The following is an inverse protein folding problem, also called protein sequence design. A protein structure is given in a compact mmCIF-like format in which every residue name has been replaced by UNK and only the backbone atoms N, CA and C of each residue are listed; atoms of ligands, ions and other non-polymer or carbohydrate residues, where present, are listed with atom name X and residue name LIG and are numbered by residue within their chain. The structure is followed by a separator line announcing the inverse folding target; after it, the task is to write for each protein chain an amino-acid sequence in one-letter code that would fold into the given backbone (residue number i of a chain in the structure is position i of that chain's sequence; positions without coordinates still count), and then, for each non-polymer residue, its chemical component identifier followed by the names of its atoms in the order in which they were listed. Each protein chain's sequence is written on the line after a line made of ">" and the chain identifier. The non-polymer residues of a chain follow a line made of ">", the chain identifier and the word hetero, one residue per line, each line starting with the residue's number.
data_IF_018998982676
#
_entry.id   IF_018998982676
#
_cell.length_a   1.000
_cell.length_b   1.000
_cell.length_c   1.000
_cell.angle_alpha   90.00
_cell.angle_beta   90.00
_cell.angle_gamma   90.00
#
_symmetry.space_group_name_H-M   'P 1'
#
loop_
_entity.id
_entity.type
_entity.pdbx_description
1 polymer ?
#
# COMPACT_ATOMS: atom_id res chain seq x y z
N UNK A 1 -9.65 6.10 19.69
CA UNK A 1 -9.91 4.44 19.77
C UNK A 1 -8.75 3.71 19.41
N UNK A 2 -8.49 3.26 20.04
CA UNK A 2 -7.18 2.03 19.95
C UNK A 2 -7.71 0.87 19.19
N UNK A 3 -7.83 0.16 18.04
CA UNK A 3 -7.91 -1.37 17.21
C UNK A 3 -6.90 -1.73 18.38
N UNK A 4 -7.83 -2.84 18.79
CA UNK A 4 -7.11 -3.54 19.61
C UNK A 4 -6.62 -5.01 18.49
N UNK A 5 -5.21 -5.21 18.45
CA UNK A 5 -4.56 -6.33 17.69
C UNK A 5 -5.25 -7.67 18.34
N UNK A 6 -6.15 -8.49 16.96
CA UNK A 6 -6.88 -9.84 17.62
C UNK A 6 -6.12 -10.72 17.59
N UNK A 7 -4.74 -10.66 17.69
CA UNK A 7 -4.25 -12.35 17.55
C UNK A 7 -2.68 -11.61 18.60
N UNK A 8 -2.49 -12.10 19.67
CA UNK A 8 -1.13 -12.16 20.47
C UNK A 8 -0.29 -13.34 20.55
N UNK A 9 -1.09 -14.09 20.41
CA UNK A 9 -0.39 -15.60 20.61
C UNK A 9 -0.04 -16.21 19.67
N UNK A 10 1.21 -16.81 19.67
CA UNK A 10 1.75 -17.79 18.71
C UNK A 10 1.35 -19.32 18.81
N UNK A 11 0.85 -19.20 20.26
CA UNK A 11 0.53 -20.51 20.59
C UNK A 11 -1.08 -20.96 19.87
N UNK A 12 -1.78 -19.88 19.54
CA UNK A 12 -3.28 -20.27 18.65
C UNK A 12 -3.12 -20.28 17.50
N UNK A 13 -1.91 -19.82 16.83
CA UNK A 13 -1.98 -20.07 14.95
C UNK A 13 -1.52 -21.67 14.88
N UNK A 14 -0.87 -22.09 15.85
CA UNK A 14 -0.95 -23.84 15.27
C UNK A 14 -1.97 -24.42 15.74
N UNK A 15 -3.37 -24.03 16.26
CA UNK A 15 -4.42 -24.71 16.43
C UNK A 15 -5.30 -24.32 15.40
N UNK A 16 -5.23 -23.44 14.54
CA UNK A 16 -6.02 -23.92 13.03
C UNK A 16 -5.84 -24.30 12.39
N UNK A 17 -7.02 -25.26 11.75
CA UNK A 17 -6.96 -25.95 10.29
C UNK A 17 -6.61 -25.68 9.21
N UNK A 18 -6.22 -26.21 8.98
CA UNK A 18 -5.09 -26.35 7.57
C UNK A 18 -6.37 -26.07 6.60
N UNK A 19 -6.50 -25.04 5.88
CA UNK A 19 -7.20 -24.18 4.41
C UNK A 19 -7.34 -22.52 4.87
N UNK A 20 -8.16 -22.19 4.45
CA UNK A 20 -8.83 -20.35 4.74
C UNK A 20 -8.21 -20.49 6.59
N UNK A 21 -8.68 -21.19 7.58
CA UNK A 21 -8.93 -20.81 8.85
C UNK A 21 -6.99 -20.92 9.24
N UNK A 22 -6.19 -21.47 8.70
CA UNK A 22 -4.67 -21.05 9.03
C UNK A 22 -4.50 -20.17 8.13
N UNK A 23 -4.52 -19.86 6.59
CA UNK A 23 -4.69 -18.83 5.86
C UNK A 23 -4.46 -17.73 6.51
N UNK A 24 -6.07 -17.40 6.59
CA UNK A 24 -6.48 -15.94 7.67
C UNK A 24 -5.49 -16.08 8.38
N UNK A 25 -5.17 -16.60 9.34
CA UNK A 25 -5.04 -16.29 10.57
C UNK A 25 -3.24 -15.84 10.49
N UNK A 26 -2.46 -16.28 9.39
CA UNK A 26 -1.45 -15.71 8.85
C UNK A 26 -1.61 -14.88 8.54
N UNK A 27 -2.18 -14.04 7.92
CA UNK A 27 -2.53 -12.91 7.59
C UNK A 27 -2.97 -11.86 8.32
N UNK A 28 -3.85 -12.44 9.69
CA UNK A 28 -4.41 -11.39 10.86
C UNK A 28 -2.88 -11.54 11.76
N UNK A 29 -1.55 -12.25 11.37
CA UNK A 29 -0.67 -12.05 12.59
C UNK A 29 0.66 -11.06 12.20
N UNK A 30 0.64 -10.39 11.31
CA UNK A 30 1.31 -9.42 11.11
C UNK A 30 0.96 -8.46 9.81
N UNK A 31 1.02 -7.09 9.79
CA UNK A 31 0.30 -6.63 8.31
C UNK A 31 1.51 -6.57 7.03
N UNK A 32 2.44 -7.09 7.35
CA UNK A 32 3.33 -7.52 6.59
C UNK A 32 2.60 -8.48 5.07
N UNK A 33 1.73 -9.65 5.90
CA UNK A 33 1.64 -10.37 4.74
C UNK A 33 -0.25 -9.82 4.60
N UNK A 34 -0.39 -9.11 4.61
CA UNK A 34 -1.78 -8.37 4.34
C UNK A 34 -1.38 -7.78 3.13
N UNK A 35 -1.40 -8.45 1.73
CA UNK A 35 -0.93 -8.03 0.32
C UNK A 35 -2.78 -8.60 -0.13
N UNK A 36 -2.63 -7.41 -0.95
CA UNK A 36 -4.27 -8.16 -1.35
C UNK A 36 -4.53 -7.17 -2.92
N UNK A 37 -4.89 -7.64 -4.00
CA UNK A 37 -5.10 -6.73 -5.04
C UNK A 37 -5.88 -5.54 -5.17
N UNK A 38 -5.38 -4.02 -5.99
CA UNK A 38 -6.23 -2.96 -6.15
C UNK A 38 -6.83 -3.43 -7.26
N UNK A 39 -7.09 -4.23 -8.15
CA UNK A 39 -7.89 -4.39 -9.18
C UNK A 39 -8.04 -3.17 -10.57
N UNK A 40 -6.69 -2.70 -10.66
CA UNK A 40 -6.98 -1.27 -11.11
C UNK A 40 -7.62 -1.58 -12.23
N UNK A 41 -7.55 -2.28 -12.76
CA UNK A 41 -7.74 -2.31 -14.45
C UNK A 41 -9.27 -2.69 -14.15
N UNK A 42 -9.67 -3.45 -13.78
CA UNK A 42 -11.49 -3.60 -13.98
C UNK A 42 -12.03 -2.66 -12.72
N UNK A 43 -11.19 -1.91 -11.67
CA UNK A 43 -12.37 -0.74 -11.38
C UNK A 43 -12.46 0.33 -12.42
N UNK A 44 -11.31 0.33 -13.01
CA UNK A 44 -11.51 1.67 -14.56
C UNK A 44 -12.23 1.51 -15.51
N UNK A 45 -12.33 -0.54 -15.46
CA UNK A 45 -14.08 -0.88 -16.75
C UNK A 45 -14.66 -0.56 -16.58
N UNK A 46 -15.12 -0.90 -15.03
CA UNK A 46 -16.13 -0.47 -14.50
C UNK A 46 -16.63 0.97 -14.60
N UNK A 47 -15.66 1.84 -14.26
CA UNK A 47 -15.80 3.34 -14.07
C UNK A 47 -16.24 3.62 -15.71
N UNK A 48 -15.68 3.15 -16.34
CA UNK A 48 -15.59 4.01 -18.01
C UNK A 48 -16.81 3.14 -18.62
N UNK A 49 -17.64 2.08 -18.22
CA UNK A 49 -18.93 1.25 -18.12
C UNK A 49 -19.80 2.18 -17.33
N UNK A 50 -19.87 2.48 -16.59
CA UNK A 50 -21.22 3.29 -16.02
C UNK A 50 -21.00 5.34 -16.49
N UNK A 51 -19.73 5.62 -16.90
CA UNK A 51 -19.46 6.93 -17.34
C UNK A 51 -20.33 7.00 -18.78
N UNK A 52 -20.36 6.24 -19.35
CA UNK A 52 -20.88 5.87 -20.43
C UNK A 52 -22.53 6.13 -20.59
N UNK A 53 -22.39 5.18 -19.40
CA UNK A 53 -24.40 5.17 -19.53
C UNK A 53 -24.58 6.19 -18.77
N UNK A 54 -23.91 7.15 -17.88
CA UNK A 54 -24.46 8.30 -17.67
C UNK A 54 -24.68 9.36 -19.04
N UNK A 55 -23.49 9.08 -20.07
CA UNK A 55 -23.99 9.93 -21.43
C UNK A 55 -25.20 9.84 -21.76
N UNK A 56 -25.56 8.74 -22.02
CA UNK A 56 -26.44 8.02 -22.94
C UNK A 56 -27.73 8.51 -22.05
N UNK A 57 -27.44 8.05 -20.46
CA UNK A 57 -28.78 9.05 -19.81
C UNK A 57 -28.77 10.86 -20.12
N UNK A 58 -27.88 11.28 -20.38
CA UNK A 58 -27.41 12.65 -20.39
C UNK A 58 -28.38 13.13 -21.90
N UNK A 59 -27.83 12.09 -22.92
CA UNK A 59 -28.32 12.17 -24.75
C UNK A 59 -30.15 12.23 -24.36
N UNK A 60 -30.55 11.34 -23.48
CA UNK A 60 -31.74 10.93 -23.32
C UNK A 60 -32.16 12.30 -22.88
N UNK A 61 -31.74 13.15 -21.76
CA UNK A 61 -32.08 14.09 -21.16
C UNK A 61 -32.85 14.98 -22.13
N UNK A 62 -31.92 15.89 -22.67
CA UNK A 62 -31.53 16.25 -23.73
C UNK A 62 -32.75 16.09 -24.91
N UNK A 63 -32.96 15.48 -25.38
CA UNK A 63 -33.75 14.81 -26.24
C UNK A 63 -35.14 15.40 -25.35
N UNK A 64 -35.24 14.66 -24.70
CA UNK A 64 -36.79 15.24 -24.08
C UNK A 64 -37.17 16.49 -23.85
N UNK A 65 -35.76 16.93 -23.52
CA UNK A 65 -35.62 18.62 -23.56
C UNK A 65 -36.09 19.52 -24.47
N UNK A 66 -35.52 19.04 -25.68
CA UNK A 66 -35.74 19.44 -26.87
C UNK A 66 -36.86 19.54 -27.54
N UNK A 67 -37.67 18.62 -27.45
CA UNK A 67 -38.92 17.35 -27.52
C UNK A 67 -39.98 18.40 -27.00
N UNK A 68 -39.93 18.99 -25.53
CA UNK A 68 -40.96 19.56 -24.70
C UNK A 68 -41.50 20.82 -25.38
N UNK A 69 -42.60 20.51 -25.61
CA UNK A 69 -43.78 22.05 -26.28
C UNK A 69 -43.96 22.88 -24.95
N UNK A 70 -43.96 22.40 -23.55
CA UNK A 70 -44.19 23.73 -22.60
C UNK A 70 -43.36 23.71 -22.35
N UNK A 71 -42.57 25.48 -22.90
CA UNK A 71 -41.43 26.17 -22.02
C UNK A 71 -41.67 25.96 -20.31
N UNK A 72 -43.03 26.51 -19.89
CA UNK A 72 -43.47 26.19 -18.04
C UNK A 72 -42.97 25.01 -17.95
N UNK A 73 -42.57 23.79 -18.13
CA UNK A 73 -41.87 22.47 -17.86
C UNK A 73 -40.54 22.48 -17.31
N UNK A 74 -39.73 23.13 -18.32
CA UNK A 74 -38.63 23.20 -18.91
C UNK A 74 -38.05 24.23 -17.21
N UNK A 75 -38.69 25.66 -17.44
CA UNK A 75 -38.23 26.75 -16.54
C UNK A 75 -38.95 26.77 -14.90
N UNK A 76 -40.00 25.38 -14.61
CA UNK A 76 -40.55 25.50 -13.34
C UNK A 76 -40.26 24.13 -12.89
N UNK A 77 -39.66 23.42 -12.49
CA UNK A 77 -39.52 22.01 -11.84
C UNK A 77 -41.39 21.56 -11.01
N UNK A 78 -41.53 22.48 -10.05
CA UNK A 78 -42.34 22.81 -9.42
C UNK A 78 -44.00 21.99 -9.84
N UNK A 79 -44.32 22.90 -11.27
CA UNK A 79 -45.16 22.29 -12.37
C UNK A 79 -44.91 21.31 -13.74
N UNK A 80 -43.87 21.02 -13.38
CA UNK A 80 -43.27 20.06 -14.16
C UNK A 80 -43.94 18.47 -14.09
N UNK A 81 -44.82 18.37 -15.07
CA UNK A 81 -45.71 16.73 -15.02
C UNK A 81 -45.33 15.87 -15.72
N UNK A 82 -43.74 16.15 -16.51
CA UNK A 82 -43.36 15.63 -17.88
C UNK A 82 -42.87 14.10 -16.97
N UNK A 83 -43.52 12.92 -16.94
CA UNK A 83 -43.28 11.37 -16.23
C UNK A 83 -42.17 11.24 -16.54
N UNK A 84 -41.83 10.80 -17.76
CA UNK A 84 -40.27 10.70 -18.58
C UNK A 84 -39.34 11.12 -18.22
N UNK A 85 -39.40 12.50 -18.22
CA UNK A 85 -38.10 13.42 -17.65
C UNK A 85 -37.48 13.46 -15.99
N UNK A 86 -39.19 13.12 -15.83
CA UNK A 86 -38.49 13.01 -13.95
C UNK A 86 -37.87 11.19 -13.50
N UNK A 87 -38.08 10.54 -14.39
CA UNK A 87 -38.31 9.02 -14.13
C UNK A 87 -36.55 8.96 -14.41
N UNK A 88 -35.87 9.78 -15.62
CA UNK A 88 -35.00 9.76 -16.32
C UNK A 88 -33.61 10.41 -15.74
N UNK A 89 -34.79 11.83 -14.77
CA UNK A 89 -33.81 12.04 -13.61
C UNK A 89 -33.67 11.55 -12.23
N UNK A 90 -34.62 10.92 -11.54
CA UNK A 90 -34.04 9.57 -10.87
C UNK A 90 -33.23 8.59 -11.36
N UNK A 91 -33.33 8.30 -12.59
CA UNK A 91 -31.99 7.26 -12.39
C UNK A 91 -31.10 7.86 -12.49
N UNK A 92 -30.79 9.01 -13.39
CA UNK A 92 -29.06 9.61 -13.70
C UNK A 92 -28.46 10.08 -12.17
N UNK A 93 -29.93 10.59 -11.24
CA UNK A 93 -29.42 10.71 -9.88
C UNK A 93 -28.38 9.02 -9.08
N UNK A 94 -29.13 8.29 -9.26
CA UNK A 94 -28.78 6.93 -8.90
C UNK A 94 -27.22 6.47 -9.63
N UNK A 95 -27.17 6.55 -10.58
CA UNK A 95 -25.96 6.18 -11.67
C UNK A 95 -24.77 6.81 -11.44
N UNK A 96 -25.00 8.58 -11.30
CA UNK A 96 -23.79 9.41 -10.52
C UNK A 96 -23.77 9.00 -9.28
N UNK A 97 -24.58 8.90 -8.40
CA UNK A 97 -24.35 8.25 -6.79
C UNK A 97 -23.36 7.37 -7.15
N UNK A 98 -23.78 6.04 -7.83
CA UNK A 98 -23.07 4.71 -7.85
C UNK A 98 -21.29 5.15 -8.67
N UNK A 99 -21.80 5.79 -9.38
CA UNK A 99 -20.06 6.48 -10.73
C UNK A 99 -19.22 7.29 -9.22
N UNK A 100 -19.66 8.03 -8.28
CA UNK A 100 -18.85 8.75 -7.50
C UNK A 100 -18.93 8.18 -6.72
N UNK A 101 -19.57 6.82 -6.05
CA UNK A 101 -18.98 5.90 -4.97
C UNK A 101 -17.84 4.93 -5.58
N UNK A 102 -17.73 4.84 -6.61
CA UNK A 102 -16.99 3.82 -7.59
C UNK A 102 -15.84 4.62 -7.75
N UNK A 103 -15.55 5.73 -7.67
CA UNK A 103 -14.14 6.90 -8.29
C UNK A 103 -13.93 6.98 -7.06
N UNK A 104 -14.42 6.75 -5.70
CA UNK A 104 -13.67 7.09 -3.88
C UNK A 104 -13.36 6.12 -3.70
N UNK A 105 -13.84 4.79 -3.86
CA UNK A 105 -13.33 3.40 -4.12
C UNK A 105 -11.76 3.16 -4.16
N UNK A 106 -11.93 3.78 -5.66
CA UNK A 106 -10.75 3.83 -6.30
C UNK A 106 -9.80 4.57 -6.18
N UNK A 107 -9.95 5.91 -5.82
CA UNK A 107 -8.98 6.67 -5.66
C UNK A 107 -8.49 6.39 -4.05
N UNK A 108 -9.19 5.79 -3.21
CA UNK A 108 -9.01 5.49 -2.07
C UNK A 108 -8.13 3.47 -2.44
N UNK A 109 -7.99 2.73 -3.15
CA UNK A 109 -7.64 1.98 -3.79
C UNK A 109 -6.08 2.02 -4.65
N UNK A 110 -5.99 3.63 -4.95
CA UNK A 110 -5.30 4.20 -5.74
C UNK A 110 -3.78 4.62 -4.29
N UNK A 111 -4.16 4.88 -3.39
CA UNK A 111 -3.40 5.65 -2.36
C UNK A 111 -2.62 4.72 -1.05
N UNK A 112 -3.41 2.85 -1.51
CA UNK A 112 -3.07 2.09 -0.52
C UNK A 112 -1.56 2.11 -1.15
N UNK A 113 -0.38 1.42 -0.13
CA UNK A 113 1.13 1.83 -0.40
C UNK A 113 1.07 0.27 -1.23
N UNK A 114 2.23 0.18 -2.24
CA UNK A 114 2.74 -0.98 -2.88
C UNK A 114 3.06 -1.87 -1.83
N UNK A 115 3.07 -3.21 -2.65
CA UNK A 115 3.33 -4.52 -1.72
C UNK A 115 4.80 -5.01 -2.09
N UNK A 116 5.43 -4.86 -0.46
CA UNK A 116 6.79 -5.16 -0.44
C UNK A 116 6.90 -6.85 -0.68
N UNK A 117 8.22 -6.39 -2.07
CA UNK A 117 8.22 -7.96 -2.45
C UNK A 117 8.93 -8.99 -1.73
N UNK A 118 9.21 -8.56 -0.97
CA UNK A 118 10.12 -9.50 0.25
C UNK A 118 8.96 -9.94 0.86
N UNK A 119 7.69 -9.88 1.39
CA UNK A 119 6.81 -10.11 2.21
C UNK A 119 6.45 -10.46 1.49
N UNK A 120 5.91 -10.52 0.63
CA UNK A 120 4.74 -11.34 -0.91
C UNK A 120 5.84 -12.67 -1.24
N UNK A 121 6.55 -12.75 -1.17
CA UNK A 121 7.82 -13.72 -1.17
C UNK A 121 7.51 -14.66 -0.21
N UNK A 122 7.88 -14.27 0.99
CA UNK A 122 7.60 -14.93 2.46
C UNK A 122 6.32 -15.01 2.35
N UNK A 123 4.86 -14.74 1.94
CA UNK A 123 3.44 -15.31 2.03
C UNK A 123 3.96 -16.85 0.82
N UNK A 124 3.92 -16.49 -0.40
CA UNK A 124 4.23 -17.55 -1.45
C UNK A 124 5.13 -18.47 -0.62
N UNK A 125 6.03 -18.99 0.03
CA UNK A 125 6.81 -19.34 0.60
C UNK A 125 6.29 -20.15 1.63
N UNK A 126 5.67 -19.68 2.41
CA UNK A 126 4.59 -20.66 2.95
C UNK A 126 3.35 -21.13 3.00
N UNK A 127 2.74 -20.60 1.75
CA UNK A 127 1.70 -21.28 1.08
C UNK A 127 2.35 -22.63 0.45
N UNK A 128 3.51 -22.48 -0.06
CA UNK A 128 4.43 -23.43 -0.90
C UNK A 128 5.05 -24.81 -0.29
N UNK A 129 4.81 -24.05 1.25
CA UNK A 129 5.26 -25.41 2.39
C UNK A 129 4.16 -25.76 2.84
N UNK A 130 3.36 -25.34 3.19
CA UNK A 130 2.28 -25.71 3.81
C UNK A 130 1.10 -26.28 3.36
N UNK A 131 0.57 -26.11 1.25
CA UNK A 131 -0.05 -26.18 0.63
C UNK A 131 -1.52 -26.13 0.95
N UNK A 132 -1.97 -24.92 2.19
CA UNK A 132 -3.03 -24.83 2.76
C UNK A 132 -4.05 -24.08 2.22
N UNK A 133 -3.52 -23.47 0.76
CA UNK A 133 -4.42 -23.22 -0.24
C UNK A 133 -4.95 -23.61 -1.59
N UNK A 134 -5.70 -23.19 -2.43
CA UNK A 134 -5.53 -23.77 -3.81
C UNK A 134 -4.54 -23.35 -4.57
N UNK A 135 -3.40 -23.23 -4.88
CA UNK A 135 -2.52 -22.67 -6.29
C UNK A 135 -3.21 -21.87 -7.11
N UNK A 136 -4.49 -22.18 -7.27
CA UNK A 136 -5.52 -21.09 -8.44
C UNK A 136 -5.93 -19.82 -7.67
N UNK A 137 -5.96 -19.99 -6.54
CA UNK A 137 -6.48 -18.73 -5.53
C UNK A 137 -5.41 -17.82 -4.91
N UNK A 138 -4.17 -18.55 -5.07
CA UNK A 138 -2.83 -17.76 -4.89
C UNK A 138 -1.91 -17.61 -5.51
N UNK A 139 -2.37 -17.51 -7.33
CA UNK A 139 -1.61 -16.82 -8.21
C UNK A 139 -2.00 -15.27 -8.12
N UNK A 140 -2.87 -14.40 -7.90
CA UNK A 140 -3.10 -13.47 -7.35
C UNK A 140 -1.51 -12.86 -6.92
N UNK A 141 -0.62 -13.34 -6.17
CA UNK A 141 0.42 -13.08 -5.42
C UNK A 141 1.71 -13.14 -6.23
N UNK A 142 1.71 -13.27 -7.76
CA UNK A 142 2.47 -12.91 -8.98
C UNK A 142 2.53 -12.03 -9.58
N UNK A 143 0.81 -11.25 -8.99
CA UNK A 143 0.85 -9.94 -10.08
C UNK A 143 1.60 -8.90 -9.02
N UNK A 144 2.88 -8.78 -9.39
CA UNK A 144 3.32 -7.76 -8.21
C UNK A 144 3.09 -6.25 -8.27
N UNK A 145 2.61 -5.70 -9.70
CA UNK A 145 1.97 -4.40 -10.23
C UNK A 145 0.68 -3.98 -9.53
N UNK A 146 -0.05 -5.25 -9.08
CA UNK A 146 -1.65 -4.66 -8.90
C UNK A 146 -2.17 -5.23 -7.44
N UNK A 147 -0.80 -5.36 -6.71
CA UNK A 147 -1.02 -5.80 -5.23
C UNK A 147 -0.76 -4.55 -4.56
N UNK A 148 -1.23 -4.21 -3.72
CA UNK A 148 -1.41 -2.96 -2.65
C UNK A 148 -1.08 -3.87 -1.11
N UNK A 149 -0.68 -3.23 0.24
CA UNK A 149 0.23 -3.82 1.30
C UNK A 149 -1.15 -2.77 2.15
N UNK A 150 -1.74 -4.04 2.88
CA UNK A 150 -2.56 -2.85 3.75
C UNK A 150 -2.00 -2.39 4.97
N UNK A 151 -1.04 -2.74 5.49
CA UNK A 151 0.21 -2.04 6.33
C UNK A 151 0.14 -0.61 5.57
N UNK A 152 0.01 0.41 6.91
CA UNK A 152 0.27 1.56 6.53
C UNK A 152 1.81 1.87 6.39
N UNK A 153 2.12 2.05 5.79
CA UNK A 153 3.76 2.93 5.28
C UNK A 153 3.50 4.06 6.33
N UNK A 154 4.12 3.98 7.58
CA UNK A 154 4.80 5.15 8.31
C UNK A 154 4.95 6.33 7.38
N UNK A 155 4.43 7.05 6.67
CA UNK A 155 5.02 8.27 6.36
C UNK A 155 4.18 8.36 4.50
N UNK A 156 3.54 8.92 4.52
CA UNK A 156 3.10 9.42 2.99
C UNK A 156 3.22 10.22 2.42
N UNK A 157 5.00 10.72 2.87
CA UNK A 157 5.34 12.40 2.16
C UNK A 157 6.97 11.80 1.48
N UNK A 158 7.36 10.35 1.53
CA UNK A 158 8.51 10.08 1.29
C UNK A 158 8.93 9.37 -0.13
N UNK A 159 8.01 9.34 -1.03
CA UNK A 159 8.62 8.45 -2.33
C UNK A 159 9.28 9.11 -3.23
N UNK A 160 10.45 10.06 -3.37
CA UNK A 160 11.13 10.13 -3.72
C UNK A 160 12.29 10.49 -3.09
N UNK A 161 12.36 10.62 -1.92
CA UNK A 161 13.11 10.71 -0.75
C UNK A 161 13.78 9.40 -0.52
N UNK A 162 13.23 7.99 0.11
CA UNK A 162 13.06 6.88 -0.51
C UNK A 162 13.62 5.89 -1.32
N UNK A 163 13.65 6.69 -2.61
CA UNK A 163 14.30 6.05 -3.48
C UNK A 163 15.63 6.67 -3.49
N UNK A 164 16.25 7.58 -3.23
CA UNK A 164 17.91 7.74 -3.47
C UNK A 164 18.16 7.37 -2.31
N UNK A 165 17.48 7.18 -0.95
CA UNK A 165 18.03 7.09 -0.10
C UNK A 165 18.47 5.08 -0.03
N UNK A 166 17.10 4.54 -0.54
CA UNK A 166 17.33 3.49 -0.60
C UNK A 166 18.36 3.22 -1.93
N UNK A 167 18.89 3.85 -2.84
CA UNK A 167 20.08 3.79 -3.50
C UNK A 167 21.34 3.90 -2.79
N UNK A 168 21.19 4.98 -2.05
CA UNK A 168 22.21 5.74 -1.26
C UNK A 168 22.54 4.32 -0.66
N UNK A 169 21.63 3.41 0.56
CA UNK A 169 21.66 2.72 1.77
C UNK A 169 21.67 0.99 0.71
N UNK A 170 21.58 1.11 -0.26
CA UNK A 170 21.71 -0.44 -0.94
C UNK A 170 23.51 -0.45 -1.16
N UNK A 171 23.75 0.78 -1.78
CA UNK A 171 25.58 0.95 -2.11
C UNK A 171 26.33 0.69 -1.11
N UNK A 172 25.62 1.77 0.12
CA UNK A 172 26.22 1.76 1.54
C UNK A 172 26.74 0.34 2.34
N UNK A 173 24.93 -0.38 2.10
CA UNK A 173 25.08 -1.44 2.67
C UNK A 173 26.10 -2.53 2.18
N UNK A 174 26.20 -2.54 0.70
CA UNK A 174 26.68 -4.07 -0.18
C UNK A 174 28.27 -3.06 0.15
N UNK A 175 28.93 -1.92 -0.06
CA UNK A 175 29.66 -1.76 0.64
C UNK A 175 30.68 -2.22 2.08
N UNK A 176 29.64 -2.50 2.96
CA UNK A 176 29.34 -2.78 4.02
C UNK A 176 29.41 -3.94 4.24
N UNK A 177 28.21 -4.54 3.35
CA UNK A 177 27.85 -6.54 3.62
C UNK A 177 29.60 -7.00 2.55
N UNK A 178 30.70 -5.99 1.62
CA UNK A 178 31.67 -6.43 0.94
C UNK A 178 32.91 -6.39 2.29
N UNK A 179 32.77 -5.36 3.09
CA UNK A 179 33.66 -5.21 4.38
C UNK A 179 33.24 -6.06 5.43
N UNK A 180 32.09 -6.55 5.63
CA UNK A 180 31.77 -7.72 6.50
C UNK A 180 31.41 -9.02 6.86
N UNK A 181 32.35 -9.72 5.57
CA UNK A 181 32.88 -10.79 5.55
C UNK A 181 33.69 -11.04 6.53
N UNK A 182 34.05 -10.62 7.56
CA UNK A 182 34.83 -10.53 8.79
C UNK A 182 34.22 -10.69 10.09
N UNK A 183 32.68 -10.28 10.14
CA UNK A 183 31.61 -10.62 11.63
C UNK A 183 31.57 -11.42 11.83
N UNK A 184 31.23 -12.34 13.02
CA UNK A 184 30.96 -13.67 13.72
C UNK A 184 29.82 -14.00 13.31
N UNK A 185 29.84 -14.87 13.29
CA UNK A 185 28.51 -15.96 13.18
C UNK A 185 26.93 -16.34 13.57
N UNK A 186 27.19 -15.45 14.76
CA UNK A 186 26.05 -15.04 15.69
C UNK A 186 25.09 -13.63 15.42
N UNK A 187 25.86 -13.11 14.14
CA UNK A 187 24.79 -12.28 13.76
C UNK A 187 24.29 -12.28 12.24
N UNK A 188 24.23 -13.66 11.83
CA UNK A 188 22.99 -13.78 10.62
C UNK A 188 21.52 -13.75 11.36
N UNK A 189 21.08 -12.88 10.14
CA UNK A 189 19.39 -12.64 10.49
C UNK A 189 18.47 -14.04 11.16
N UNK A 190 18.77 -13.61 12.63
CA UNK A 190 18.01 -14.87 13.15
C UNK A 190 16.68 -14.78 13.52
N UNK A 191 15.57 -15.97 13.10
CA UNK A 191 14.57 -16.54 13.91
C UNK A 191 13.38 -15.09 14.58
N UNK A 192 12.35 -15.06 14.14
CA UNK A 192 11.53 -14.01 14.72
C UNK A 192 10.84 -15.00 15.82
N UNK A 193 9.98 -15.19 16.80
CA UNK A 193 9.39 -15.63 17.69
C UNK A 193 7.92 -16.21 17.78
N UNK A 194 7.89 -15.43 16.47
CA UNK A 194 6.27 -15.25 16.02
C UNK A 194 5.50 -16.62 15.46
N UNK A 195 6.36 -17.22 14.53
CA UNK A 195 6.50 -19.33 14.38
C UNK A 195 7.18 -20.07 14.13
N UNK A 196 6.74 -21.12 14.30
CA UNK A 196 7.79 -22.16 14.11
C UNK A 196 8.35 -22.53 12.87
N UNK A 197 7.53 -21.75 12.04
CA UNK A 197 7.51 -22.41 10.04
C UNK A 197 9.11 -21.75 10.00
N UNK A 198 10.05 -22.62 9.63
CA UNK A 198 11.15 -22.44 8.65
C UNK A 198 10.96 -21.10 7.77
N UNK A 199 10.05 -21.80 7.33
CA UNK A 199 9.59 -20.52 5.88
C UNK A 199 9.26 -19.14 5.72
N UNK A 200 9.36 -18.56 7.09
CA UNK A 200 8.57 -17.09 7.09
C UNK A 200 9.81 -16.19 7.45
N UNK A 201 10.39 -15.64 6.67
CA UNK A 201 11.37 -14.57 6.73
C UNK A 201 11.15 -13.22 7.25
N UNK A 202 10.86 -13.03 9.04
CA UNK A 202 9.98 -11.58 9.51
C UNK A 202 11.14 -10.65 9.80
N UNK A 203 11.49 -9.90 9.57
CA UNK A 203 12.36 -8.81 9.58
C UNK A 203 11.68 -9.02 11.00
N UNK A 204 12.45 -9.03 12.67
CA UNK A 204 12.33 -8.63 13.77
C UNK A 204 12.43 -6.98 14.24
N UNK A 205 11.39 -6.81 15.03
CA UNK A 205 11.24 -5.53 15.28
C UNK A 205 12.34 -5.08 16.26
N UNK A 206 13.14 -5.78 16.72
CA UNK A 206 14.35 -5.44 17.32
C UNK A 206 15.24 -4.83 16.46
N UNK A 207 15.46 -5.59 14.99
CA UNK A 207 16.76 -5.47 13.95
C UNK A 207 15.91 -4.27 13.49
N UNK A 208 15.08 -4.04 13.16
CA UNK A 208 14.47 -2.80 12.54
C UNK A 208 14.64 -1.53 13.19
N UNK A 209 14.53 -1.65 14.63
CA UNK A 209 14.69 -0.74 15.87
C UNK A 209 16.10 -0.43 15.80
N UNK A 210 16.99 -1.34 15.28
CA UNK A 210 18.40 -1.19 14.92
C UNK A 210 19.01 -0.78 14.06
N UNK A 211 18.46 -1.45 12.61
CA UNK A 211 18.46 -0.89 11.12
C UNK A 211 18.45 0.63 11.09
N UNK A 212 17.14 1.16 11.71
CA UNK A 212 16.65 2.89 12.01
C UNK A 212 17.34 3.58 13.06
N UNK A 213 17.88 2.84 14.07
CA UNK A 213 19.18 3.61 14.90
C UNK A 213 20.49 3.75 13.97
N UNK A 214 21.02 2.86 13.37
CA UNK A 214 21.77 3.23 12.49
C UNK A 214 22.14 3.97 11.26
N UNK A 215 20.67 3.50 10.90
CA UNK A 215 20.71 5.50 9.19
C UNK A 215 20.33 6.22 10.09
N UNK A 216 19.75 6.85 10.73
CA UNK A 216 19.56 7.54 12.20
C UNK A 216 21.12 8.31 12.05
N UNK A 217 21.46 7.38 13.01
CA UNK A 217 23.15 8.09 13.69
C UNK A 217 24.37 8.25 12.15
N UNK A 218 24.37 7.34 11.11
CA UNK A 218 25.17 7.86 9.95
C UNK A 218 24.54 9.21 9.09
N UNK A 219 23.08 9.10 9.11
CA UNK A 219 22.71 10.48 8.36
C UNK A 219 23.19 11.64 9.51
N UNK A 220 23.09 11.72 10.62
CA UNK A 220 24.09 12.29 11.52
C UNK A 220 25.43 12.86 11.24
N UNK A 221 25.79 11.92 11.31
CA UNK A 221 27.03 12.07 10.91
C UNK A 221 27.68 12.49 9.29
N UNK A 222 26.96 12.37 8.71
CA UNK A 222 26.83 13.20 7.38
C UNK A 222 26.64 14.05 7.21
N UNK A 223 25.49 14.88 7.76
CA UNK A 223 24.94 16.33 8.31
C UNK A 223 26.05 16.55 9.24
N UNK A 224 26.80 15.91 10.23
CA UNK A 224 27.86 17.30 10.92
C UNK A 224 29.12 17.10 10.06
N UNK A 225 29.64 16.33 9.15
CA UNK A 225 31.03 16.11 8.36
C UNK A 225 31.10 17.57 7.95
N UNK A 226 30.53 18.31 6.94
CA UNK A 226 30.90 19.50 6.69
C UNK A 226 31.25 20.58 7.53
N UNK A 227 30.63 20.38 8.98
CA UNK A 227 30.33 21.48 9.77
C UNK A 227 31.85 20.61 10.77
N UNK A 228 32.58 19.47 10.83
CA UNK A 228 33.53 19.44 11.21
C UNK A 228 34.72 19.74 10.43
N UNK A 229 34.51 19.56 9.06
CA UNK A 229 35.37 20.03 8.11
C UNK A 229 35.46 21.14 8.20
N UNK A 230 34.60 22.03 8.09
CA UNK A 230 35.06 23.47 8.20
C UNK A 230 35.69 23.76 9.36
N UNK A 231 35.23 23.20 10.76
CA UNK A 231 35.46 23.62 11.73
C UNK A 231 37.35 23.40 11.77
N UNK A 232 37.96 22.31 11.16
CA UNK A 232 39.49 21.71 11.04
C UNK A 232 39.80 22.66 9.99
N UNK A 233 39.09 22.95 9.05
CA UNK A 233 39.89 24.22 8.10
C UNK A 233 40.17 25.42 8.98
N UNK A 234 39.04 25.98 9.63
CA UNK A 234 39.22 27.36 10.41
C UNK A 234 40.45 27.24 11.77
N UNK A 235 40.08 26.01 12.49
CA UNK A 235 41.09 25.72 13.44
C UNK A 235 42.71 25.35 12.61
N UNK A 236 42.53 25.07 11.60
CA UNK A 236 44.34 24.98 10.67
C UNK A 236 44.67 26.27 10.46
N UNK A 237 43.89 27.10 9.85
CA UNK A 237 44.06 28.75 9.87
C UNK A 237 44.19 29.13 11.12
N UNK A 238 44.09 28.90 12.36
CA UNK A 238 44.36 30.22 13.94
C UNK A 238 45.31 29.01 14.58
N UNK A 239 46.42 28.29 13.23
CA UNK A 239 47.78 27.61 13.57
C UNK A 239 48.78 28.56 12.76
N UNK A 240 48.63 29.46 11.88
CA UNK A 240 49.57 29.68 11.04
C UNK A 240 49.00 31.43 10.98
N UNK A 241 48.77 31.90 12.10
CA UNK A 241 48.93 33.35 12.42
C UNK A 241 48.60 33.24 14.02
N UNK A 242 50.27 32.63 14.28
CA UNK A 242 51.10 32.43 15.24
C UNK A 242 52.23 32.37 15.29
#
# INVERSE_FOLDING_TARGET
>A
MSVLPLYRQPSQFDSFRSGYPKFTALLALHPAFQNFRRFSRVRLRLLLVKQDEIVELESSLDQIDTQEKRALFLGCRRRDTNNERQELLSKMRISISEYDSMMKDYQHALHLPDANQRDVVSVQNWINGTGCIARAETAYLDRIDDLAGMARSHDGASHRTEIAVEKIASILGAFIRKRLQFLPEAMKPGRSDLTKDTNIFLMGRRLRFFVNVVTSAIVAAILLAPVVALFCIRSALGRLIM
#
